data_IF_281005496538
#
_entry.id   IF_281005496538
#
_cell.length_a   1.000
_cell.length_b   1.000
_cell.length_c   1.000
_cell.angle_alpha   90.00
_cell.angle_beta   90.00
_cell.angle_gamma   90.00
#
_symmetry.space_group_name_H-M   'P 1'
#
loop_
_entity.id
_entity.type
_entity.pdbx_description
1 polymer ?
#
# COMPACT_ATOMS: atom_id res chain seq x y z
N UNK A 1 -6.97 22.66 6.51
CA UNK A 1 -8.37 22.37 6.33
C UNK A 1 -8.36 21.00 6.43
N UNK A 2 -9.54 20.04 7.09
CA UNK A 2 -9.65 18.84 7.00
C UNK A 2 -10.45 18.46 5.63
N UNK A 3 -9.59 17.89 4.65
CA UNK A 3 -10.81 17.77 3.71
C UNK A 3 -11.38 16.46 3.87
N UNK A 4 -12.89 16.73 3.94
CA UNK A 4 -13.72 15.20 4.17
C UNK A 4 -13.97 14.81 3.20
N UNK A 5 -13.52 13.35 2.96
CA UNK A 5 -13.95 12.81 1.41
C UNK A 5 -15.37 12.66 1.54
N UNK A 6 -15.85 13.06 0.03
CA UNK A 6 -17.50 12.97 -0.34
C UNK A 6 -17.72 11.46 -0.39
N UNK A 7 -19.08 11.20 -0.82
CA UNK A 7 -19.69 9.78 -0.92
C UNK A 7 -19.24 9.19 -2.07
N UNK A 8 -19.12 10.14 -3.32
CA UNK A 8 -18.70 10.03 -4.69
C UNK A 8 -16.56 9.34 -4.34
N UNK A 9 -16.06 10.24 -3.56
CA UNK A 9 -14.75 9.98 -3.39
C UNK A 9 -14.38 8.70 -2.99
N UNK A 10 -15.28 8.09 -2.39
CA UNK A 10 -15.38 7.05 -1.30
C UNK A 10 -15.70 5.77 -2.34
N UNK A 11 -16.32 6.23 -3.17
CA UNK A 11 -17.08 4.86 -4.03
C UNK A 11 -16.03 4.54 -5.24
N UNK A 12 -15.17 5.99 -5.83
CA UNK A 12 -14.13 5.93 -6.62
C UNK A 12 -13.19 5.21 -6.15
N UNK A 13 -12.54 5.59 -4.89
CA UNK A 13 -11.62 5.11 -4.14
C UNK A 13 -11.82 3.24 -4.34
N UNK A 14 -13.21 2.85 -3.64
CA UNK A 14 -13.59 1.56 -3.91
C UNK A 14 -12.90 0.48 -4.91
N UNK A 15 -14.22 1.58 -6.25
CA UNK A 15 -13.72 0.82 -7.55
C UNK A 15 -12.15 1.10 -8.25
N UNK A 16 -11.44 1.77 -7.90
CA UNK A 16 -10.18 1.66 -7.85
C UNK A 16 -9.56 0.61 -7.33
N UNK A 17 -9.71 0.25 -6.09
CA UNK A 17 -9.02 -0.68 -5.41
C UNK A 17 -9.35 -2.23 -5.48
N UNK A 18 -10.96 -2.22 -6.09
CA UNK A 18 -11.33 -3.49 -6.33
C UNK A 18 -10.67 -3.67 -8.15
N UNK A 19 -10.56 -3.07 -9.03
CA UNK A 19 -9.43 -3.09 -9.62
C UNK A 19 -8.52 -3.64 -10.24
N UNK A 20 -7.39 -3.66 -8.53
CA UNK A 20 -6.53 -3.78 -8.89
C UNK A 20 -6.41 -5.10 -7.46
N UNK A 21 -6.98 -5.86 -7.45
CA UNK A 21 -7.19 -6.91 -6.38
C UNK A 21 -5.91 -7.28 -5.92
N UNK A 22 -5.21 -7.55 -4.34
CA UNK A 22 -3.79 -8.02 -3.67
C UNK A 22 -3.81 -9.09 -3.01
N UNK A 23 -3.60 -10.32 -2.90
CA UNK A 23 -3.01 -11.27 -2.11
C UNK A 23 -2.61 -10.54 -0.62
N UNK A 24 -2.74 -11.62 0.64
CA UNK A 24 -1.78 -10.91 1.55
C UNK A 24 -0.63 -10.97 1.26
N UNK A 25 -0.20 -9.72 2.07
CA UNK A 25 1.49 -9.50 2.59
C UNK A 25 1.59 -8.76 0.55
N UNK A 26 1.13 -8.74 -0.55
CA UNK A 26 1.07 -8.19 -1.93
C UNK A 26 0.54 -6.64 -1.88
N UNK A 27 -0.16 -6.19 -1.05
CA UNK A 27 -0.86 -5.13 -1.03
C UNK A 27 0.15 -3.79 -1.47
N UNK A 28 0.66 -3.98 -2.29
CA UNK A 28 1.86 -2.53 -2.79
C UNK A 28 0.95 -1.54 -3.23
N UNK A 29 0.33 -1.52 -4.46
CA UNK A 29 -0.49 -0.85 -5.05
C UNK A 29 -1.44 -0.05 -3.79
N UNK A 30 -2.22 -1.06 -2.76
CA UNK A 30 -3.61 -0.86 -2.17
C UNK A 30 -2.27 0.55 -1.17
N UNK A 31 -0.97 0.43 -0.77
CA UNK A 31 -0.58 0.67 0.26
C UNK A 31 0.00 2.09 -0.36
N UNK A 32 0.37 1.64 -1.56
CA UNK A 32 0.72 3.18 -2.01
C UNK A 32 -0.22 4.36 -2.07
N UNK A 33 -1.33 3.50 -2.71
CA UNK A 33 -2.20 4.67 -2.79
C UNK A 33 -2.90 5.55 -1.28
N UNK A 34 -2.43 4.60 -0.03
CA UNK A 34 -3.14 4.75 0.92
C UNK A 34 -1.58 5.92 1.48
N UNK A 35 -0.54 5.46 1.38
CA UNK A 35 0.72 6.66 1.50
C UNK A 35 0.39 7.55 0.77
N UNK A 36 -0.09 8.06 -0.53
CA UNK A 36 -0.43 9.00 -1.17
C UNK A 36 -1.60 9.93 -0.40
N UNK A 37 -2.39 9.53 0.15
CA UNK A 37 -3.94 10.47 0.39
C UNK A 37 -3.47 10.61 1.88
N UNK A 38 -3.11 9.99 3.09
CA UNK A 38 -2.33 9.99 3.95
C UNK A 38 -1.22 10.98 3.59
N UNK A 39 -0.48 11.24 2.78
CA UNK A 39 0.69 12.52 2.89
C UNK A 39 -0.06 13.67 2.93
N UNK A 40 -1.11 13.98 2.50
CA UNK A 40 -2.05 15.44 2.19
C UNK A 40 -2.93 15.71 3.31
N UNK A 41 -3.06 14.80 4.51
CA UNK A 41 -3.31 15.18 5.99
C UNK A 41 -2.15 15.47 6.54
N UNK A 42 -2.84 16.38 7.84
CA UNK A 42 -2.15 16.90 8.65
C UNK A 42 -2.24 16.18 10.13
N UNK A 43 -1.18 15.21 10.21
CA UNK A 43 -0.95 13.57 10.92
C UNK A 43 0.21 14.19 11.43
N UNK A 44 0.40 13.63 12.89
CA UNK A 44 1.55 13.96 13.53
C UNK A 44 2.92 12.71 13.11
N UNK A 45 2.72 11.86 12.71
CA UNK A 45 3.14 11.02 11.94
C UNK A 45 2.75 9.97 11.49
N UNK A 46 3.66 9.26 10.06
CA UNK A 46 3.39 8.42 9.26
C UNK A 46 4.31 7.34 9.02
N UNK A 47 4.02 6.44 9.33
CA UNK A 47 4.94 4.82 9.43
C UNK A 47 4.60 3.81 8.07
N UNK A 48 5.33 3.58 7.87
CA UNK A 48 5.23 2.72 6.43
C UNK A 48 6.22 1.84 5.85
N UNK A 49 6.23 0.41 5.96
CA UNK A 49 6.97 -0.39 5.52
C UNK A 49 7.35 -1.61 6.63
N UNK A 50 8.62 -1.68 6.92
CA UNK A 50 9.05 -1.88 7.95
C UNK A 50 9.10 -1.55 9.48
N UNK A 51 9.13 -0.69 9.52
CA UNK A 51 8.81 0.80 10.87
C UNK A 51 7.19 -0.21 11.37
N UNK A 52 5.83 -0.93 10.51
CA UNK A 52 5.06 -1.59 11.08
C UNK A 52 4.73 -2.71 10.87
N UNK A 53 5.70 -3.61 10.71
CA UNK A 53 5.47 -5.23 10.79
C UNK A 53 6.86 -5.48 11.13
N UNK A 54 6.75 -6.41 12.69
CA UNK A 54 7.62 -7.22 13.23
C UNK A 54 8.12 -8.54 12.30
N UNK A 55 9.51 -8.16 11.82
CA UNK A 55 9.69 -9.67 10.57
C UNK A 55 9.87 -11.14 11.32
N UNK A 56 9.48 -11.11 12.46
CA UNK A 56 9.57 -12.49 13.30
C UNK A 56 8.26 -12.69 13.48
N UNK A 57 7.20 -12.12 13.32
CA UNK A 57 6.24 -12.34 13.81
C UNK A 57 4.77 -12.45 12.27
N UNK A 58 5.52 -12.49 10.96
CA UNK A 58 4.72 -12.79 9.42
C UNK A 58 5.23 -13.94 9.32
N UNK A 59 3.85 -14.80 9.42
CA UNK A 59 3.31 -15.87 8.66
C UNK A 59 2.73 -15.80 7.24
N UNK A 60 3.13 -16.65 6.61
CA UNK A 60 3.05 -17.19 5.40
C UNK A 60 2.70 -16.00 4.17
N UNK A 61 4.57 -15.53 4.59
CA UNK A 61 4.94 -14.41 3.59
C UNK A 61 4.67 -15.64 1.86
N UNK A 62 4.36 -14.80 0.91
CA UNK A 62 5.06 -15.66 -0.25
C UNK A 62 6.38 -15.53 -0.49
N UNK A 63 6.91 -16.15 -1.57
CA UNK A 63 8.51 -16.07 -1.83
C UNK A 63 8.63 -14.79 -2.46
N UNK A 64 9.76 -14.63 -2.67
CA UNK A 64 10.81 -13.59 -3.49
C UNK A 64 10.09 -13.39 -4.60
N UNK A 65 10.33 -14.27 -5.40
CA UNK A 65 9.77 -14.09 -7.05
C UNK A 65 8.33 -14.00 -7.13
N UNK A 66 7.16 -14.43 -6.28
CA UNK A 66 5.96 -13.83 -6.00
C UNK A 66 5.73 -12.68 -5.22
N UNK A 67 6.71 -12.22 -4.83
CA UNK A 67 6.67 -10.37 -4.40
C UNK A 67 7.09 -9.78 -5.01
N UNK A 68 8.16 -9.73 -5.86
CA UNK A 68 8.68 -9.29 -7.29
C UNK A 68 7.60 -9.25 -8.10
N UNK A 69 6.91 -10.23 -9.02
CA UNK A 69 6.06 -10.07 -9.97
C UNK A 69 4.48 -9.46 -9.19
N UNK A 70 4.48 -8.87 -7.73
CA UNK A 70 3.38 -8.40 -7.42
C UNK A 70 3.95 -6.95 -7.61
N UNK A 71 5.06 -6.49 -6.86
CA UNK A 71 5.80 -5.14 -7.26
C UNK A 71 5.84 -4.69 -8.58
N UNK A 72 5.81 -5.34 -9.16
CA UNK A 72 6.05 -4.81 -10.76
C UNK A 72 4.43 -4.77 -10.96
N UNK A 73 3.44 -5.78 -11.04
CA UNK A 73 1.95 -5.41 -10.95
C UNK A 73 1.39 -4.03 -10.14
N UNK A 74 1.73 -3.78 -9.27
CA UNK A 74 1.81 -2.40 -8.31
C UNK A 74 2.59 -1.12 -9.21
N UNK A 75 3.82 -1.38 -9.91
CA UNK A 75 3.98 -0.14 -10.86
C UNK A 75 3.77 0.09 -12.17
N UNK A 76 3.01 -0.65 -12.47
CA UNK A 76 2.34 -1.07 -13.89
C UNK A 76 0.84 -0.52 -13.30
N UNK A 77 0.63 -0.23 -13.08
CA UNK A 77 -0.76 0.11 -11.91
C UNK A 77 -0.29 1.46 -11.62
N UNK A 78 0.69 2.04 -11.64
CA UNK A 78 1.22 3.31 -11.75
C UNK A 78 1.36 3.72 -9.81
N UNK A 79 1.34 2.62 -9.11
CA UNK A 79 2.02 2.74 -7.49
C UNK A 79 2.89 3.54 -7.82
N UNK A 80 3.55 4.66 -6.95
CA UNK A 80 4.80 5.18 -6.61
C UNK A 80 5.98 4.54 -6.06
N UNK A 81 7.11 4.87 -6.84
CA UNK A 81 8.36 3.79 -6.78
C UNK A 81 8.94 4.36 -5.47
N UNK A 82 9.02 5.57 -5.15
CA UNK A 82 9.66 5.46 -3.71
C UNK A 82 8.95 4.96 -2.40
N UNK A 83 8.12 4.96 -2.40
CA UNK A 83 6.86 3.49 -1.89
C UNK A 83 7.06 2.29 -1.47
N UNK A 84 7.00 2.11 -2.96
CA UNK A 84 7.24 0.60 -3.39
C UNK A 84 8.64 0.06 -2.65
N UNK A 85 9.81 0.45 -2.93
CA UNK A 85 11.17 0.61 -2.45
C UNK A 85 11.35 0.00 -1.21
N UNK A 86 10.40 0.66 -0.14
CA UNK A 86 10.00 0.89 1.35
C UNK A 86 8.93 -0.72 1.69
N UNK A 87 8.37 -0.73 0.74
CA UNK A 87 7.43 -2.07 1.00
C UNK A 87 7.89 -3.30 0.27
N UNK A 88 9.23 -3.37 0.26
CA UNK A 88 10.15 -4.27 -0.71
C UNK A 88 10.13 -5.68 0.23
N UNK A 89 9.97 -6.57 0.02
CA UNK A 89 9.59 -7.55 0.96
C UNK A 89 8.76 -8.61 1.34
N UNK A 90 7.30 -7.66 0.86
CA UNK A 90 6.19 -7.68 1.50
C UNK A 90 5.99 -6.90 2.86
N UNK A 91 6.23 -5.69 3.20
CA UNK A 91 6.69 -5.25 4.28
C UNK A 91 5.14 -3.67 4.09
N UNK A 92 4.21 -3.99 3.67
CA UNK A 92 2.65 -3.75 3.70
C UNK A 92 2.21 -2.93 4.02
N UNK A 93 2.46 -2.63 4.80
CA UNK A 93 1.97 -1.82 6.11
C UNK A 93 1.73 -0.38 6.32
N UNK A 94 1.28 0.30 6.76
CA UNK A 94 1.27 1.92 6.82
C UNK A 94 0.03 2.05 8.23
N UNK A 95 0.51 3.22 9.13
CA UNK A 95 -0.14 3.25 10.29
C UNK A 95 0.16 4.74 10.66
#
# INVERSE_FOLDING_TARGET
MSHRATMDDLVSLRRDLHRHPEPAWCEFYTTARLVDELETRDLDALYVGPETLDADERMAVPDDAELDAWVERAREAGAREDVLDRLAGGYTGAV
#
